data_IF_751713806254
#
_entry.id   IF_751713806254
#
_cell.length_a   1.000
_cell.length_b   1.000
_cell.length_c   1.000
_cell.angle_alpha   90.00
_cell.angle_beta   90.00
_cell.angle_gamma   90.00
#
_symmetry.space_group_name_H-M   'P 1'
#
loop_
_entity.id
_entity.type
_entity.pdbx_description
1 polymer ?
#
# COMPACT_ATOMS: atom_id res chain seq x y z
N UNK A 1 34.07 31.09 19.40
CA UNK A 1 33.04 30.10 20.09
C UNK A 1 32.42 30.31 19.30
N UNK A 2 31.89 31.50 18.29
CA UNK A 2 30.37 31.74 17.47
C UNK A 2 30.51 30.26 16.70
N UNK A 3 31.38 30.05 16.09
CA UNK A 3 31.79 28.63 14.74
C UNK A 3 30.97 27.66 15.21
N UNK A 4 31.24 27.08 16.26
CA UNK A 4 30.83 25.63 16.57
C UNK A 4 29.28 25.48 17.20
N UNK A 5 28.93 27.04 17.54
CA UNK A 5 27.08 26.95 17.92
C UNK A 5 26.64 26.89 16.54
N UNK A 6 27.14 27.47 15.46
CA UNK A 6 26.62 26.96 14.02
C UNK A 6 26.56 25.16 13.67
N UNK A 7 28.01 25.01 14.05
CA UNK A 7 27.86 23.65 13.74
C UNK A 7 26.99 22.37 14.83
N UNK A 8 26.87 23.03 15.64
CA UNK A 8 25.73 22.18 16.93
C UNK A 8 23.88 22.24 15.98
N UNK A 9 23.78 23.96 15.85
CA UNK A 9 22.56 23.90 14.91
C UNK A 9 22.50 23.43 13.93
N UNK A 10 23.26 23.05 13.02
CA UNK A 10 22.93 22.49 11.47
C UNK A 10 22.89 20.78 12.17
N UNK A 11 23.68 20.42 13.18
CA UNK A 11 23.05 19.02 13.43
C UNK A 11 21.96 18.52 13.89
N UNK A 12 20.96 19.61 14.77
CA UNK A 12 20.05 19.42 15.28
C UNK A 12 18.68 19.13 14.48
N UNK A 13 19.52 19.64 13.30
CA UNK A 13 17.91 19.79 12.31
C UNK A 13 18.01 18.09 11.33
N UNK A 14 18.76 17.58 11.50
CA UNK A 14 19.42 16.27 11.11
C UNK A 14 18.80 15.18 11.94
N UNK A 15 18.28 15.17 13.49
CA UNK A 15 18.17 14.37 14.09
C UNK A 15 16.42 14.19 14.24
N UNK A 16 15.52 14.97 13.77
CA UNK A 16 13.94 15.24 13.61
C UNK A 16 13.98 14.65 12.52
N UNK A 17 14.30 13.25 11.63
CA UNK A 17 14.03 12.17 10.59
C UNK A 17 13.90 11.00 11.33
N UNK A 18 13.71 10.38 12.33
CA UNK A 18 13.42 8.90 12.76
C UNK A 18 12.51 9.01 14.13
N UNK A 19 11.46 8.94 13.77
CA UNK A 19 10.22 8.34 13.93
C UNK A 19 9.22 7.36 12.95
N UNK A 20 9.88 6.01 13.13
CA UNK A 20 8.96 4.98 12.30
C UNK A 20 7.45 5.53 12.81
N UNK A 21 7.10 5.81 11.58
CA UNK A 21 5.61 5.87 11.23
C UNK A 21 5.37 4.79 10.55
N UNK A 22 5.80 3.41 10.79
CA UNK A 22 4.95 2.31 10.41
C UNK A 22 3.30 2.56 11.04
N UNK A 23 2.53 3.23 9.87
CA UNK A 23 0.81 3.10 10.46
C UNK A 23 0.17 4.35 10.70
N UNK A 24 0.48 5.72 9.81
CA UNK A 24 -0.50 6.67 10.37
C UNK A 24 -1.80 6.59 9.17
N UNK A 25 -1.97 5.71 8.64
CA UNK A 25 -3.62 5.27 7.99
C UNK A 25 -3.38 4.14 8.66
N UNK A 26 -4.30 3.91 9.83
CA UNK A 26 -3.75 2.81 11.00
C UNK A 26 -5.36 2.40 10.73
N UNK A 27 -5.27 0.90 10.65
CA UNK A 27 -6.32 -0.14 10.55
C UNK A 27 -7.63 0.22 10.21
N UNK A 28 -8.15 1.16 9.33
CA UNK A 28 -9.81 1.80 9.33
C UNK A 28 -10.49 0.66 9.57
N UNK A 29 -10.94 0.45 10.70
CA UNK A 29 -12.13 -0.45 11.04
C UNK A 29 -13.05 -0.89 9.33
N UNK A 30 -13.01 -2.16 9.29
CA UNK A 30 -13.58 -2.64 8.26
C UNK A 30 -14.97 -2.34 8.01
N UNK A 31 -15.12 -1.43 6.61
CA UNK A 31 -16.27 -0.28 6.80
C UNK A 31 -17.23 -1.38 6.52
N UNK A 32 -18.90 -1.22 6.55
CA UNK A 32 -20.18 -1.92 6.69
C UNK A 32 -19.52 -2.14 4.62
N UNK A 33 -19.78 -2.92 4.08
CA UNK A 33 -19.50 -3.13 2.64
C UNK A 33 -20.98 -2.52 1.84
N UNK A 34 -21.95 -1.65 2.56
CA UNK A 34 -23.40 -1.28 2.39
C UNK A 34 -23.11 0.21 2.30
N UNK A 35 -21.63 0.35 3.24
CA UNK A 35 -21.40 2.00 3.55
C UNK A 35 -20.82 2.75 1.96
N UNK A 36 -21.56 3.91 1.77
CA UNK A 36 -21.09 4.59 0.70
C UNK A 36 -19.57 5.18 0.88
N UNK A 37 -18.73 5.00 2.19
CA UNK A 37 -17.19 5.52 1.77
C UNK A 37 -16.60 4.31 1.83
N UNK A 38 -17.14 2.84 1.93
CA UNK A 38 -16.54 1.63 1.70
C UNK A 38 -15.30 1.36 1.04
N UNK A 39 -15.32 2.04 0.10
CA UNK A 39 -14.36 1.85 -1.12
C UNK A 39 -13.38 3.44 -1.40
N UNK A 40 -13.73 4.12 -0.42
CA UNK A 40 -12.85 5.79 -0.52
C UNK A 40 -11.60 5.14 -0.15
N UNK A 41 -11.27 4.62 0.78
CA UNK A 41 -9.74 3.95 1.27
C UNK A 41 -8.90 3.82 -0.14
N UNK A 42 -9.46 2.85 -0.93
CA UNK A 42 -8.95 2.78 -2.12
C UNK A 42 -9.02 3.60 -3.03
N UNK A 43 -9.78 4.92 -3.43
CA UNK A 43 -9.87 5.97 -3.66
C UNK A 43 -8.56 7.00 -3.30
N UNK A 44 -8.48 6.93 -1.85
CA UNK A 44 -6.83 7.44 -1.28
C UNK A 44 -6.29 7.09 -1.69
N UNK A 45 -5.77 6.09 -1.76
CA UNK A 45 -4.21 5.34 -2.11
C UNK A 45 -4.29 5.35 -3.39
N UNK A 46 -5.65 5.13 -4.38
CA UNK A 46 -5.06 5.25 -5.66
C UNK A 46 -4.72 7.26 -6.17
N UNK A 47 -5.49 7.95 -5.71
CA UNK A 47 -4.88 9.52 -5.36
C UNK A 47 -3.78 9.86 -5.00
N UNK A 48 -3.23 9.52 -4.02
CA UNK A 48 -1.65 9.70 -3.31
C UNK A 48 -0.76 8.68 -4.14
N UNK A 49 -0.77 7.81 -4.71
CA UNK A 49 -0.15 7.15 -5.71
C UNK A 49 0.20 7.92 -6.88
N UNK A 50 -1.04 8.50 -7.54
CA UNK A 50 -0.93 9.51 -8.64
C UNK A 50 -0.52 10.63 -7.88
N UNK A 51 -0.28 11.01 -6.99
CA UNK A 51 0.21 12.27 -6.26
C UNK A 51 1.92 12.29 -6.02
N UNK A 52 2.33 10.61 -6.38
CA UNK A 52 3.86 10.36 -6.65
C UNK A 52 4.15 10.30 -4.94
N UNK A 53 3.23 9.74 -4.19
CA UNK A 53 3.67 8.72 -2.67
C UNK A 53 3.25 7.54 -3.22
N UNK A 54 4.71 6.87 -3.53
CA UNK A 54 5.04 5.65 -3.60
C UNK A 54 4.99 4.77 -2.80
N UNK A 55 4.47 4.54 -1.52
CA UNK A 55 3.84 4.07 -0.62
C UNK A 55 2.79 3.85 -0.72
N UNK A 56 1.75 4.63 -1.46
CA UNK A 56 1.00 4.14 -1.74
C UNK A 56 0.39 2.96 -2.38
N UNK A 57 1.27 2.94 -3.50
CA UNK A 57 1.19 1.44 -3.97
C UNK A 57 1.37 0.54 -2.94
N UNK A 58 1.93 0.75 -1.60
CA UNK A 58 2.31 -0.74 -1.31
C UNK A 58 1.25 -0.97 -0.48
N UNK A 59 0.85 0.52 0.02
CA UNK A 59 -0.72 -0.26 1.13
C UNK A 59 -1.76 -0.19 0.24
N UNK A 60 -2.10 -0.30 -1.62
CA UNK A 60 -2.81 -0.78 -1.92
C UNK A 60 -2.66 -2.40 -2.44
N UNK A 61 -1.53 -3.13 -2.75
CA UNK A 61 -0.92 -3.74 -2.66
C UNK A 61 -1.52 -4.85 -1.43
N UNK A 62 -1.18 -4.31 0.32
CA UNK A 62 -1.85 -5.03 1.03
C UNK A 62 -3.28 -4.55 1.14
N UNK A 63 -3.62 -4.32 0.78
CA UNK A 63 -5.63 -4.20 0.57
C UNK A 63 -5.92 -5.57 -0.47
N UNK A 64 -5.21 -5.89 -1.22
CA UNK A 64 -5.49 -6.61 -2.36
C UNK A 64 -5.30 -7.90 -2.08
N UNK A 65 -3.82 -8.18 -1.35
CA UNK A 65 -3.50 -9.47 -1.00
C UNK A 65 -4.20 -9.77 0.36
N UNK A 66 -4.73 -9.11 1.73
CA UNK A 66 -5.48 -9.39 2.39
C UNK A 66 -6.74 -10.29 2.37
N UNK A 67 -6.69 -11.21 2.71
CA UNK A 67 -8.08 -12.69 2.85
C UNK A 67 -9.12 -12.24 3.50
N UNK A 68 -8.69 -11.27 4.82
CA UNK A 68 -9.40 -10.65 5.82
C UNK A 68 -10.84 -9.98 5.25
N UNK A 69 -10.22 -8.99 3.94
CA UNK A 69 -10.50 -7.81 3.54
C UNK A 69 -11.72 -8.29 2.71
N UNK A 70 -12.76 -7.62 2.78
CA UNK A 70 -14.23 -8.16 1.85
C UNK A 70 -13.88 -8.20 0.53
N UNK A 71 -14.32 -8.91 -0.02
CA UNK A 71 -13.98 -9.36 -1.49
C UNK A 71 -14.09 -7.65 -2.73
N UNK A 72 -14.82 -7.18 -2.45
CA UNK A 72 -15.26 -5.96 -3.21
C UNK A 72 -14.10 -4.71 -2.83
N UNK A 73 -13.62 -4.74 -1.77
CA UNK A 73 -12.10 -3.60 -1.21
C UNK A 73 -11.07 -4.26 -1.96
N UNK A 74 -10.84 -5.96 -1.87
CA UNK A 74 -9.55 -6.41 -2.67
C UNK A 74 -9.92 -6.26 -4.59
N UNK A 75 -11.00 -6.44 -5.24
CA UNK A 75 -10.97 -6.09 -6.44
C UNK A 75 -11.13 -4.70 -7.02
N UNK A 76 -11.50 -3.72 -5.90
CA UNK A 76 -11.18 -2.58 -6.08
C UNK A 76 -9.17 -2.01 -6.18
N UNK A 77 -8.85 -2.47 -5.22
CA UNK A 77 -7.01 -2.17 -4.98
C UNK A 77 -6.68 -3.16 -6.34
N UNK A 78 -6.72 -4.33 -7.05
CA UNK A 78 -6.62 -4.94 -7.82
C UNK A 78 -6.77 -3.99 -9.16
N UNK A 79 -8.15 -3.79 -9.44
CA UNK A 79 -8.22 -2.60 -10.27
C UNK A 79 -7.65 -1.78 -10.51
N UNK A 80 -6.98 -0.48 -9.45
CA UNK A 80 -6.46 0.48 -9.33
C UNK A 80 -4.83 -0.60 -9.58
N UNK A 81 -4.64 -1.21 -9.63
CA UNK A 81 -3.05 -1.94 -9.18
C UNK A 81 -2.62 -2.29 -11.18
N UNK A 82 -3.48 -2.95 -11.65
CA UNK A 82 -3.78 -3.03 -12.84
C UNK A 82 -3.28 -1.63 -14.08
N UNK A 83 -3.98 -0.67 -13.78
CA UNK A 83 -3.78 0.08 -14.22
C UNK A 83 -2.25 1.29 -13.88
N UNK A 84 -1.76 0.70 -12.57
CA UNK A 84 -0.07 1.45 -12.66
C UNK A 84 0.79 0.97 -13.35
N UNK A 85 0.35 -0.38 -14.02
CA UNK A 85 2.15 -0.92 -15.00
C UNK A 85 2.97 -1.06 -13.91
N UNK A 86 2.94 -0.79 -12.82
CA UNK A 86 4.22 -0.56 -11.87
C UNK A 86 4.99 -2.56 -11.76
N UNK A 87 5.94 -2.55 -12.00
CA UNK A 87 6.59 -4.41 -11.84
C UNK A 87 6.00 -4.70 -10.51
N UNK A 88 6.05 -4.13 -9.41
CA UNK A 88 5.73 -4.38 -8.19
C UNK A 88 4.14 -4.48 -7.83
N UNK A 89 3.49 -3.60 -8.47
CA UNK A 89 1.76 -4.09 -8.76
C UNK A 89 1.65 -5.53 -9.79
N UNK A 90 2.11 -5.71 -10.87
CA UNK A 90 2.28 -6.65 -11.61
C UNK A 90 2.70 -8.28 -10.72
N UNK A 91 3.66 -8.20 -10.52
CA UNK A 91 4.43 -9.36 -9.30
C UNK A 91 3.03 -9.33 -8.42
N UNK A 92 2.50 -8.82 -8.06
CA UNK A 92 1.52 -9.06 -6.68
C UNK A 92 0.79 -9.46 -7.23
N UNK A 93 -0.15 -9.27 -8.54
CA UNK A 93 -1.54 -9.57 -9.45
C UNK A 93 -0.54 -11.20 -9.67
N UNK A 94 0.80 -11.48 -10.34
CA UNK A 94 1.35 -12.81 -10.78
C UNK A 94 1.27 -13.32 -9.32
N UNK A 95 1.62 -13.24 -8.25
CA UNK A 95 1.60 -14.28 -7.02
C UNK A 95 0.38 -14.78 -7.06
N UNK A 96 -0.77 -13.80 -6.83
CA UNK A 96 -2.05 -13.88 -6.20
C UNK A 96 -3.10 -15.16 -7.75
N UNK A 97 -2.87 -14.96 -8.97
CA UNK A 97 -2.90 -15.53 -9.90
C UNK A 97 -2.21 -16.79 -9.66
N UNK A 98 -1.19 -17.06 -9.34
CA UNK A 98 -0.76 -18.50 -9.16
C UNK A 98 -0.67 -19.29 -7.67
N UNK A 99 -1.39 -18.19 -6.89
CA UNK A 99 -1.79 -19.09 -5.84
C UNK A 99 -3.23 -19.31 -6.40
N UNK A 100 -4.03 -18.62 -6.86
CA UNK A 100 -5.20 -19.36 -7.03
C UNK A 100 -5.71 -20.76 -8.19
N UNK A 101 -4.54 -20.56 -8.86
CA UNK A 101 -4.32 -22.16 -10.25
C UNK A 101 -3.93 -22.60 -9.54
N UNK A 102 -3.40 -22.70 -8.85
CA UNK A 102 -2.53 -24.17 -7.94
C UNK A 102 -3.43 -25.14 -7.58
N UNK A 103 -4.57 -25.18 -7.67
CA UNK A 103 -5.94 -25.98 -6.98
C UNK A 103 -6.22 -26.83 -8.18
N UNK A 104 -5.93 -26.74 -9.02
CA UNK A 104 -6.34 -27.44 -10.56
C UNK A 104 -5.32 -28.13 -11.76
N UNK A 105 -4.47 -28.09 -11.43
CA UNK A 105 -3.94 -29.29 -12.48
C UNK A 105 -2.80 -30.10 -11.42
N UNK A 106 -3.22 -31.35 -11.59
CA UNK A 106 -2.52 -32.77 -11.08
C UNK A 106 -1.53 -32.84 -12.50
N UNK A 107 -0.54 -32.40 -12.15
CA UNK A 107 0.58 -32.48 -13.61
C UNK A 107 0.52 -34.03 -14.74
N UNK A 108 -0.01 -33.89 -15.52
CA UNK A 108 0.14 -35.16 -16.06
C UNK A 108 1.48 -35.22 -16.59
N UNK A 109 1.44 -37.21 -16.15
CA UNK A 109 2.66 -37.45 -16.28
C UNK A 109 2.89 -38.43 -17.58
#
# INVERSE_FOLDING_TARGET
MNRFIHIILCTGLMLQGCSTIKGLFGKRSIGDPNDPDFLNRVQELKSAYRGGNVRALDELIEVYEDEDLHVKLRVAAGKTLAQTQHPRALHAISEMVATTTAVDYPAAE
#
